data_IF_671930580325
#
_entry.id   IF_671930580325
#
_cell.length_a   1.000
_cell.length_b   1.000
_cell.length_c   1.000
_cell.angle_alpha   90.00
_cell.angle_beta   90.00
_cell.angle_gamma   90.00
#
_symmetry.space_group_name_H-M   'P 1'
#
loop_
_entity.id
_entity.type
_entity.pdbx_description
1 polymer ?
#
# COMPACT_ATOMS: atom_id res chain seq x y z
N UNK A 1 24.60 -67.68 -2.70
CA UNK A 1 23.28 -66.48 -2.18
C UNK A 1 23.88 -65.00 -1.56
N UNK A 2 24.60 -64.01 -2.21
CA UNK A 2 25.09 -63.02 -1.41
C UNK A 2 23.81 -62.31 -1.94
N UNK A 3 23.22 -61.82 -1.20
CA UNK A 3 22.37 -60.61 -1.12
C UNK A 3 23.01 -59.04 -1.09
N UNK A 4 23.10 -58.20 -2.34
CA UNK A 4 23.21 -57.03 -2.53
C UNK A 4 22.77 -56.17 -1.73
N UNK A 5 23.22 -55.20 -0.69
CA UNK A 5 22.95 -53.96 -0.03
C UNK A 5 22.45 -53.04 -1.18
N UNK A 6 21.21 -52.31 -1.57
CA UNK A 6 21.20 -51.13 -2.21
C UNK A 6 21.09 -50.00 -1.56
N UNK A 7 22.29 -49.51 -1.53
CA UNK A 7 22.12 -48.25 -1.08
C UNK A 7 21.47 -46.91 -1.74
N UNK A 8 20.57 -46.58 -1.51
CA UNK A 8 19.59 -45.19 -1.98
C UNK A 8 20.48 -43.88 -2.05
N UNK A 9 20.59 -44.05 -3.12
CA UNK A 9 21.32 -42.06 -3.74
C UNK A 9 20.32 -41.26 -3.28
N UNK A 10 21.33 -40.08 -2.66
CA UNK A 10 20.30 -39.10 -2.85
C UNK A 10 19.61 -38.76 -3.87
N UNK A 11 18.18 -38.89 -3.39
CA UNK A 11 16.80 -38.46 -4.33
C UNK A 11 16.62 -36.84 -4.30
N UNK A 12 16.50 -36.69 -5.48
CA UNK A 12 15.54 -35.51 -5.68
C UNK A 12 15.59 -34.01 -5.51
N UNK A 13 16.68 -33.09 -5.70
CA UNK A 13 16.48 -31.83 -6.36
C UNK A 13 15.05 -31.28 -6.46
N UNK A 14 14.13 -30.97 -5.19
CA UNK A 14 12.89 -30.59 -5.97
C UNK A 14 12.91 -29.35 -6.48
N UNK A 15 12.28 -29.21 -8.23
CA UNK A 15 11.87 -27.67 -8.69
C UNK A 15 10.82 -26.68 -8.29
N UNK A 16 10.11 -26.63 -6.99
CA UNK A 16 9.53 -26.22 -6.29
C UNK A 16 9.79 -24.84 -5.87
N UNK A 17 11.28 -24.55 -5.87
CA UNK A 17 11.74 -23.18 -5.26
C UNK A 17 11.85 -22.14 -5.93
N UNK A 18 12.16 -22.38 -7.28
CA UNK A 18 12.31 -21.24 -8.01
C UNK A 18 11.36 -20.37 -8.54
N UNK A 19 9.77 -20.62 -8.71
CA UNK A 19 9.02 -19.67 -9.19
C UNK A 19 8.38 -18.76 -7.77
N UNK A 20 7.83 -19.13 -6.36
CA UNK A 20 8.16 -18.31 -5.35
C UNK A 20 9.18 -17.95 -5.01
N UNK A 21 10.67 -18.20 -5.39
CA UNK A 21 11.62 -16.91 -4.92
C UNK A 21 11.77 -15.78 -6.06
N UNK A 22 11.29 -16.21 -7.24
CA UNK A 22 11.02 -14.90 -8.13
C UNK A 22 10.12 -14.15 -8.32
N UNK A 23 8.82 -14.70 -7.40
CA UNK A 23 8.02 -14.48 -7.17
C UNK A 23 8.14 -12.90 -5.98
N UNK A 24 8.58 -13.34 -5.07
CA UNK A 24 9.09 -12.37 -3.97
C UNK A 24 10.26 -11.52 -4.41
N UNK A 25 11.18 -11.87 -5.03
CA UNK A 25 11.80 -11.07 -5.82
C UNK A 25 11.44 -10.03 -6.43
N UNK A 26 10.24 -10.06 -7.08
CA UNK A 26 9.67 -8.94 -8.01
C UNK A 26 8.81 -8.56 -6.97
N UNK A 27 8.50 -8.79 -5.97
CA UNK A 27 7.76 -7.98 -4.70
C UNK A 27 8.41 -7.46 -3.92
N UNK A 28 9.61 -7.19 -3.79
CA UNK A 28 10.72 -6.51 -3.55
C UNK A 28 10.78 -4.68 -3.67
N UNK A 29 10.86 -4.49 -3.12
CA UNK A 29 10.92 -2.66 -3.12
C UNK A 29 12.75 -2.29 -3.34
N UNK A 30 12.85 -1.95 -4.38
CA UNK A 30 14.35 -1.56 -4.64
C UNK A 30 14.66 0.27 -4.94
N UNK A 31 15.95 0.66 -5.41
CA UNK A 31 16.43 1.78 -5.47
C UNK A 31 15.35 2.26 -6.46
N UNK A 32 15.15 1.68 -7.63
CA UNK A 32 13.77 2.07 -8.44
C UNK A 32 12.58 3.04 -8.34
N UNK A 33 12.25 2.69 -6.86
CA UNK A 33 11.62 3.01 -6.28
C UNK A 33 11.15 4.76 -5.80
N UNK A 34 12.56 4.98 -5.67
CA UNK A 34 13.11 6.34 -5.24
C UNK A 34 13.39 7.14 -6.68
N UNK A 35 13.88 6.45 -7.97
CA UNK A 35 13.06 7.13 -9.09
C UNK A 35 12.18 7.50 -9.94
N UNK A 36 11.17 6.13 -9.35
CA UNK A 36 9.60 6.57 -9.83
C UNK A 36 9.23 7.90 -9.34
N UNK A 37 9.40 7.38 -7.77
CA UNK A 37 8.84 8.56 -7.31
C UNK A 37 9.06 9.92 -7.24
N UNK A 38 10.19 10.27 -7.59
CA UNK A 38 11.35 11.43 -8.03
C UNK A 38 10.58 11.63 -9.68
N UNK A 39 10.48 11.06 -10.30
CA UNK A 39 10.28 11.00 -11.51
C UNK A 39 8.49 11.52 -11.49
N UNK A 40 8.02 10.97 -10.84
CA UNK A 40 6.51 10.93 -10.62
C UNK A 40 6.34 12.44 -10.51
N UNK A 41 6.81 13.16 -8.70
CA UNK A 41 7.08 14.26 -8.34
C UNK A 41 7.41 15.27 -9.58
N UNK A 42 8.54 15.00 -9.88
CA UNK A 42 8.94 16.07 -11.30
C UNK A 42 8.03 16.11 -12.68
N UNK A 43 7.32 15.05 -12.76
CA UNK A 43 6.59 14.95 -14.17
C UNK A 43 4.96 15.65 -13.40
N UNK A 44 4.83 16.17 -12.31
CA UNK A 44 3.88 16.76 -11.67
C UNK A 44 4.29 18.12 -11.64
N UNK A 45 5.36 18.38 -11.01
CA UNK A 45 5.92 20.16 -11.37
C UNK A 45 6.28 20.70 -12.62
N UNK A 46 5.95 19.70 -13.44
CA UNK A 46 6.52 20.28 -15.07
C UNK A 46 4.92 20.31 -15.77
N UNK A 47 4.34 19.99 -15.15
CA UNK A 47 2.51 19.58 -15.99
C UNK A 47 1.84 21.12 -15.78
N UNK A 48 2.05 21.73 -16.98
CA UNK A 48 0.89 22.88 -16.93
C UNK A 48 -0.46 22.70 -16.31
N UNK A 49 -0.73 23.94 -15.27
CA UNK A 49 -2.30 24.23 -15.02
C UNK A 49 -1.99 23.10 -13.27
N UNK A 50 -1.26 22.18 -13.08
CA UNK A 50 -0.74 21.56 -11.62
C UNK A 50 -0.01 22.62 -10.94
N UNK A 51 -0.45 22.71 -9.59
CA UNK A 51 0.55 23.71 -8.64
C UNK A 51 0.56 23.16 -7.65
N UNK A 52 1.35 24.20 -6.54
CA UNK A 52 1.06 23.66 -5.09
C UNK A 52 1.81 21.69 -4.68
N UNK A 53 2.67 21.34 -5.55
CA UNK A 53 3.68 20.17 -5.23
C UNK A 53 4.21 20.41 -3.89
N UNK A 54 3.70 19.49 -2.96
CA UNK A 54 4.49 19.29 -2.16
C UNK A 54 5.07 17.50 -2.03
N UNK A 55 6.20 17.35 -1.61
CA UNK A 55 6.48 15.90 -1.36
C UNK A 55 7.62 15.97 -0.54
N UNK A 56 7.32 14.74 0.34
CA UNK A 56 8.30 14.71 1.90
C UNK A 56 8.84 12.96 1.43
N UNK A 57 10.31 12.69 1.53
CA UNK A 57 10.05 11.33 1.70
C UNK A 57 11.44 11.00 2.97
N UNK A 58 10.91 10.16 4.07
CA UNK A 58 11.91 10.02 5.28
C UNK A 58 12.95 9.17 4.82
N UNK A 59 14.13 9.35 5.94
CA UNK A 59 15.30 8.50 5.98
C UNK A 59 14.83 7.15 5.78
N UNK A 60 15.77 6.17 5.66
CA UNK A 60 15.56 4.70 5.72
C UNK A 60 15.34 4.45 7.24
N UNK A 61 14.55 3.19 7.64
CA UNK A 61 14.15 2.46 8.75
C UNK A 61 15.73 1.43 9.01
N UNK A 62 16.51 1.92 10.29
CA UNK A 62 17.10 1.31 10.34
C UNK A 62 17.14 -0.67 10.64
N UNK A 63 17.76 -1.18 10.69
CA UNK A 63 17.37 -2.95 10.89
C UNK A 63 17.26 -3.08 12.25
N UNK A 64 17.92 -2.41 12.97
CA UNK A 64 17.66 -2.36 14.43
C UNK A 64 16.38 -1.94 14.67
N UNK A 65 15.91 -0.97 14.66
CA UNK A 65 14.50 -0.14 14.88
C UNK A 65 13.66 -1.78 14.03
N UNK A 66 13.83 -1.96 13.42
CA UNK A 66 12.41 -3.06 12.97
C UNK A 66 12.75 -4.10 13.61
N UNK A 67 13.81 -4.85 13.99
CA UNK A 67 14.14 -5.72 14.85
C UNK A 67 13.59 -5.46 15.94
N UNK A 68 13.81 -4.45 16.57
CA UNK A 68 13.23 -4.12 17.72
C UNK A 68 12.00 -4.19 17.60
N UNK A 69 10.88 -3.83 17.00
CA UNK A 69 9.47 -3.76 16.85
C UNK A 69 9.06 -5.23 16.81
N UNK A 70 9.74 -5.91 15.06
CA UNK A 70 9.17 -7.26 15.32
C UNK A 70 9.26 -7.65 16.61
N UNK A 71 10.49 -8.35 17.25
CA UNK A 71 10.61 -8.59 18.81
C UNK A 71 9.58 -8.24 19.80
N UNK A 72 9.16 -6.85 20.09
CA UNK A 72 8.58 -6.02 20.88
C UNK A 72 6.81 -6.68 20.58
N UNK A 73 6.43 -6.87 18.92
CA UNK A 73 5.04 -7.63 18.96
C UNK A 73 4.86 -9.13 18.52
N UNK A 74 6.64 -9.81 18.70
CA UNK A 74 6.16 -11.31 18.63
C UNK A 74 5.73 -11.24 17.11
N UNK A 75 5.65 -10.49 16.30
CA UNK A 75 5.73 -10.84 14.65
C UNK A 75 7.03 -11.16 13.52
N UNK A 76 7.01 -11.20 12.88
CA UNK A 76 8.00 -11.15 11.08
C UNK A 76 7.14 -10.35 10.90
N UNK A 77 7.70 -9.26 10.23
CA UNK A 77 7.26 -8.46 9.20
C UNK A 77 7.78 -9.61 7.57
N UNK A 78 6.94 -9.49 6.65
CA UNK A 78 7.54 -10.05 5.28
C UNK A 78 9.20 -9.00 4.53
N UNK A 79 9.59 -10.01 4.19
CA UNK A 79 10.58 -9.13 3.22
C UNK A 79 10.17 -8.09 2.37
N UNK A 80 9.05 -8.67 1.85
CA UNK A 80 8.61 -7.43 0.67
C UNK A 80 7.71 -6.31 1.28
N UNK A 81 7.55 -6.27 2.20
CA UNK A 81 7.20 -4.94 2.88
C UNK A 81 8.14 -4.38 3.86
N UNK A 82 9.33 -5.18 4.24
CA UNK A 82 10.21 -4.36 5.18
C UNK A 82 11.07 -3.85 4.20
N UNK A 83 11.75 -4.13 2.96
CA UNK A 83 12.05 -3.49 1.61
C UNK A 83 11.80 -2.26 1.37
N UNK A 84 10.21 -2.03 1.36
CA UNK A 84 10.27 -0.81 1.72
C UNK A 84 10.51 0.49 2.46
N UNK A 85 10.11 -0.08 3.50
CA UNK A 85 11.04 0.67 4.99
C UNK A 85 12.38 0.82 5.32
N UNK A 86 13.05 0.09 4.15
CA UNK A 86 14.76 0.05 4.24
C UNK A 86 14.96 0.83 3.26
N UNK A 87 13.90 1.69 2.33
CA UNK A 87 14.39 2.40 1.40
C UNK A 87 13.34 4.01 1.69
N UNK A 88 12.74 4.14 2.41
CA UNK A 88 12.00 5.45 2.97
C UNK A 88 11.33 4.43 3.99
N UNK A 89 11.22 5.52 5.23
CA UNK A 89 10.57 5.47 6.36
C UNK A 89 9.28 6.09 6.57
N UNK A 90 8.48 5.60 5.48
CA UNK A 90 7.09 6.67 4.83
C UNK A 90 7.60 7.65 3.88
N UNK A 91 6.66 8.05 3.68
CA UNK A 91 6.42 9.32 1.93
C UNK A 91 5.14 10.03 2.26
N UNK A 92 5.31 11.32 2.54
CA UNK A 92 3.85 11.84 2.14
C UNK A 92 3.94 13.08 1.07
N UNK A 93 3.20 13.18 -0.29
CA UNK A 93 3.03 13.72 -1.35
C UNK A 93 1.74 14.65 -1.03
N UNK A 94 1.49 15.79 -1.78
CA UNK A 94 0.45 16.50 -2.17
C UNK A 94 0.74 17.21 -3.45
N UNK A 95 -0.59 17.54 -4.36
CA UNK A 95 -0.71 18.54 -5.54
C UNK A 95 -2.35 18.57 -5.37
N UNK A 96 -2.38 20.63 -6.02
CA UNK A 96 -3.24 20.82 -6.80
C UNK A 96 -3.30 20.83 -7.87
N UNK A 97 -4.59 21.44 -8.69
CA UNK A 97 -4.52 22.02 -10.09
C UNK A 97 -5.53 23.08 -10.08
N UNK A 98 -4.97 24.50 -10.83
CA UNK A 98 -6.28 25.17 -11.20
C UNK A 98 -6.99 25.17 -12.19
N UNK A 99 -8.42 24.98 -12.08
CA UNK A 99 -9.29 25.29 -12.87
C UNK A 99 -10.36 26.30 -12.93
N UNK A 100 -10.81 27.22 -14.34
CA UNK A 100 -11.64 28.57 -13.97
C UNK A 100 -10.87 29.08 -12.78
N UNK A 101 -9.59 29.68 -12.80
CA UNK A 101 -9.62 30.50 -12.04
C UNK A 101 -9.47 30.02 -10.27
N UNK A 102 -10.10 29.06 -10.34
CA UNK A 102 -9.98 28.48 -8.65
C UNK A 102 -9.13 26.89 -8.62
N UNK A 103 -8.12 26.94 -7.48
CA UNK A 103 -7.10 26.13 -6.67
C UNK A 103 -8.20 24.83 -6.21
N UNK A 104 -8.46 23.77 -6.85
CA UNK A 104 -8.84 22.39 -6.76
C UNK A 104 -8.00 21.39 -6.15
N UNK A 105 -8.00 20.67 -5.46
CA UNK A 105 -7.38 19.05 -4.82
C UNK A 105 -7.04 18.46 -5.98
N UNK A 106 -5.52 18.09 -6.09
CA UNK A 106 -5.63 17.10 -7.77
C UNK A 106 -5.44 15.95 -6.70
N UNK A 107 -4.23 15.75 -5.70
CA UNK A 107 -4.62 14.31 -5.04
C UNK A 107 -3.20 14.44 -4.08
N UNK A 108 -2.76 12.93 -3.40
CA UNK A 108 -1.84 12.83 -2.40
C UNK A 108 -1.96 11.64 -1.92
N UNK A 109 -1.07 11.21 -1.04
CA UNK A 109 -0.86 9.85 0.04
C UNK A 109 -0.21 10.53 1.08
N UNK A 110 -0.05 9.71 1.99
CA UNK A 110 0.57 9.66 3.21
C UNK A 110 0.55 8.31 3.55
N UNK A 111 1.78 7.80 3.00
CA UNK A 111 2.22 6.33 3.46
C UNK A 111 3.21 6.70 5.36
N UNK A 112 2.98 5.90 5.96
CA UNK A 112 2.75 5.93 7.51
C UNK A 112 4.03 5.33 7.65
N UNK A 113 5.43 6.42 8.58
CA UNK A 113 6.28 4.97 9.40
C UNK A 113 5.52 3.63 9.46
N UNK A 114 7.15 3.54 9.66
CA UNK A 114 7.21 1.76 10.25
C UNK A 114 6.66 1.77 11.63
N UNK A 115 6.57 3.04 12.65
CA UNK A 115 6.49 2.83 13.84
C UNK A 115 5.39 2.81 13.87
N UNK A 116 4.78 3.86 13.35
CA UNK A 116 3.02 4.07 12.87
C UNK A 116 2.07 2.77 12.79
N UNK A 117 2.68 2.34 11.47
CA UNK A 117 1.79 0.95 11.36
C UNK A 117 2.48 0.27 12.03
N UNK A 118 3.03 -0.28 12.74
CA UNK A 118 3.73 -1.24 13.64
C UNK A 118 3.37 -1.42 14.88
N UNK A 119 4.40 -0.52 15.43
CA UNK A 119 3.68 -0.08 17.17
C UNK A 119 2.77 0.67 17.59
N UNK A 120 2.32 1.64 16.38
CA UNK A 120 1.22 2.39 17.25
C UNK A 120 -0.28 1.60 16.67
N UNK A 121 -1.07 1.40 17.43
CA UNK A 121 -2.60 1.31 17.55
C UNK A 121 -2.91 3.04 17.05
N UNK A 122 -3.76 3.01 16.03
CA UNK A 122 -4.10 4.11 15.62
C UNK A 122 -5.45 4.54 16.35
N UNK A 123 -5.80 5.07 17.10
CA UNK A 123 -7.43 5.22 18.05
C UNK A 123 -8.55 5.41 17.03
N UNK A 124 -8.55 5.98 16.13
CA UNK A 124 -9.41 6.12 15.18
C UNK A 124 -9.94 5.41 14.44
N UNK A 125 -9.23 3.94 14.20
CA UNK A 125 -9.50 2.72 13.50
C UNK A 125 -10.35 2.10 14.44
N UNK A 126 -10.14 2.05 16.12
CA UNK A 126 -10.47 1.47 17.19
C UNK A 126 -11.73 1.81 17.69
N UNK A 127 -13.27 2.69 17.17
CA UNK A 127 -13.78 2.54 17.52
C UNK A 127 -15.12 1.78 17.50
N UNK A 128 -14.59 0.89 18.34
CA UNK A 128 -15.93 -0.43 19.11
C UNK A 128 -16.98 0.74 19.21
N UNK A 129 -18.11 0.16 18.11
CA UNK A 129 -19.10 0.43 18.17
C UNK A 129 -20.20 -0.60 18.49
N UNK A 130 -21.20 -0.08 19.53
CA UNK A 130 -22.15 -1.18 20.17
C UNK A 130 -22.70 -2.42 19.63
N UNK A 131 -22.71 -2.72 18.18
CA UNK A 131 -23.21 -3.09 17.37
C UNK A 131 -22.44 -4.25 16.34
N UNK A 132 -20.92 -4.13 16.96
CA UNK A 132 -19.86 -4.94 15.73
C UNK A 132 -19.93 -5.87 17.12
N UNK A 133 -20.42 -7.64 16.36
CA UNK A 133 -20.36 -8.77 17.08
C UNK A 133 -18.34 -8.69 17.69
N UNK A 134 -18.31 -9.47 18.67
CA UNK A 134 -16.91 -10.30 18.97
C UNK A 134 -15.89 -10.67 18.25
N UNK A 135 -16.18 -11.63 17.20
CA UNK A 135 -15.33 -11.44 15.91
C UNK A 135 -14.97 -10.15 14.78
N UNK A 136 -15.99 -9.52 14.49
CA UNK A 136 -15.52 -8.08 13.86
C UNK A 136 -14.88 -6.74 14.79
N UNK A 137 -14.95 -6.83 16.49
CA UNK A 137 -14.10 -6.58 17.04
C UNK A 137 -12.36 -6.99 17.10
N UNK A 138 -12.49 -8.34 17.34
CA UNK A 138 -10.81 -8.43 16.72
C UNK A 138 -10.19 -8.51 15.46
N UNK A 139 -11.38 -8.73 14.16
CA UNK A 139 -10.95 -8.51 13.41
C UNK A 139 -10.51 -6.93 12.97
N UNK A 140 -10.99 -5.78 13.58
CA UNK A 140 -10.63 -4.73 13.87
C UNK A 140 -9.07 -4.73 14.05
N UNK A 141 -9.32 -4.67 15.50
CA UNK A 141 -8.15 -5.19 16.52
C UNK A 141 -6.60 -5.77 15.53
N UNK A 142 -6.94 -6.52 14.37
CA UNK A 142 -5.78 -7.10 13.36
C UNK A 142 -5.27 -5.86 12.48
N UNK A 143 -6.27 -5.12 12.13
CA UNK A 143 -5.75 -4.04 11.44
C UNK A 143 -4.61 -3.10 11.73
N UNK A 144 -3.83 -2.26 10.80
CA UNK A 144 -2.90 -1.73 10.68
C UNK A 144 -2.81 -0.26 9.97
N UNK A 145 -3.17 0.73 9.81
CA UNK A 145 -3.46 1.62 9.15
C UNK A 145 -1.78 2.38 8.73
N UNK A 146 -1.88 2.27 6.78
CA UNK A 146 -0.72 2.08 5.91
C UNK A 146 -0.56 3.65 5.18
N UNK A 147 -1.73 3.67 4.87
CA UNK A 147 -2.17 5.40 4.07
C UNK A 147 -3.36 5.93 4.21
N UNK A 148 -3.21 7.32 4.00
CA UNK A 148 -4.37 7.92 4.51
C UNK A 148 -4.59 8.64 3.30
N UNK A 149 -5.30 8.73 2.72
CA UNK A 149 -6.13 10.50 1.89
C UNK A 149 -5.61 11.50 2.77
N UNK A 150 -5.04 12.60 1.56
CA UNK A 150 -5.07 13.95 2.40
C UNK A 150 -6.10 14.85 1.77
N UNK A 151 -6.97 14.39 1.40
CA UNK A 151 -8.13 14.98 0.64
C UNK A 151 -9.56 15.46 1.65
N UNK A 152 -10.39 16.35 1.19
CA UNK A 152 -11.32 16.54 2.11
C UNK A 152 -12.74 15.63 1.74
N UNK A 153 -12.93 15.03 3.48
CA UNK A 153 -13.74 14.16 3.67
C UNK A 153 -13.50 12.95 3.15
N UNK A 154 -11.75 12.56 3.16
CA UNK A 154 -11.63 11.04 2.90
C UNK A 154 -11.67 10.29 4.21
N UNK A 155 -13.11 9.70 4.40
CA UNK A 155 -13.28 8.45 5.51
C UNK A 155 -12.53 7.33 4.99
N UNK A 156 -11.99 7.59 3.83
CA UNK A 156 -11.09 6.12 3.76
C UNK A 156 -9.81 6.24 4.00
N UNK A 157 -9.21 4.81 4.49
CA UNK A 157 -8.21 4.40 4.92
C UNK A 157 -7.73 3.22 4.29
N UNK A 158 -6.44 3.38 4.03
CA UNK A 158 -6.04 2.07 3.59
C UNK A 158 -5.11 1.83 4.85
N UNK A 159 -5.38 -0.01 5.11
CA UNK A 159 -4.94 -0.88 6.32
C UNK A 159 -4.70 -1.85 5.84
N UNK A 160 -3.39 -2.76 6.83
CA UNK A 160 -3.09 -3.65 7.02
C UNK A 160 -3.62 -5.01 8.09
N UNK A 161 -3.76 -6.14 7.54
CA UNK A 161 -3.78 -7.01 8.47
C UNK A 161 -3.06 -7.73 9.37
N UNK A 162 -2.76 -7.31 10.77
CA UNK A 162 -1.67 -7.71 11.34
C UNK A 162 -2.13 -8.32 12.38
N UNK A 163 -2.54 -10.05 12.11
CA UNK A 163 -3.25 -10.53 13.09
C UNK A 163 -1.59 -11.14 13.96
N UNK A 164 -2.11 -11.48 15.42
CA UNK A 164 -0.56 -11.66 15.95
C UNK A 164 -0.25 -13.05 16.52
N UNK A 165 -1.81 -14.31 16.03
CA UNK A 165 -1.12 -15.19 15.89
C UNK A 165 -0.14 -15.82 14.88
N UNK A 166 -1.30 -15.57 13.46
CA UNK A 166 -1.03 -15.47 12.09
C UNK A 166 -0.88 -14.63 11.23
N UNK A 167 -0.29 -13.05 10.85
CA UNK A 167 -0.13 -12.32 10.41
C UNK A 167 -0.25 -12.56 8.95
N UNK A 168 -1.58 -12.15 8.39
CA UNK A 168 -1.43 -12.31 6.36
C UNK A 168 -0.82 -11.02 5.53
N UNK A 169 -1.27 -10.06 6.33
CA UNK A 169 -0.49 -8.90 5.57
C UNK A 169 -1.34 -8.44 4.77
N UNK A 170 -2.35 -8.42 4.30
CA UNK A 170 -3.34 -8.10 3.11
C UNK A 170 -3.71 -7.00 3.49
N UNK A 171 -3.97 -6.09 2.64
CA UNK A 171 -4.68 -4.54 2.64
C UNK A 171 -5.94 -4.29 2.25
N UNK A 172 -6.67 -3.73 2.98
CA UNK A 172 -7.94 -3.53 3.05
C UNK A 172 -8.07 -2.21 2.64
N UNK A 173 -9.16 -1.58 1.93
CA UNK A 173 -9.68 -0.26 2.08
C UNK A 173 -11.01 0.15 3.18
N UNK A 174 -10.77 0.37 4.26
CA UNK A 174 -11.35 0.54 5.38
C UNK A 174 -12.00 2.03 5.19
N UNK A 175 -13.05 2.26 5.61
CA UNK A 175 -13.90 3.31 5.49
C UNK A 175 -14.51 3.79 7.28
N UNK A 176 -13.89 4.54 7.08
CA UNK A 176 -13.98 5.19 9.06
C UNK A 176 -15.07 5.34 9.38
N UNK A 177 -16.35 5.86 8.18
CA UNK A 177 -17.55 6.24 8.98
C UNK A 177 -18.55 5.22 9.14
N UNK A 178 -18.75 4.25 7.91
CA UNK A 178 -19.45 3.19 7.53
C UNK A 178 -18.64 1.69 8.56
N UNK A 179 -17.26 1.72 8.85
CA UNK A 179 -16.78 0.13 9.50
C UNK A 179 -16.07 -0.35 8.44
N UNK A 180 -17.16 -0.09 7.72
CA UNK A 180 -16.61 -1.85 6.34
C UNK A 180 -15.51 -1.76 6.09
N UNK A 181 -14.69 -2.71 5.58
CA UNK A 181 -13.49 -3.10 5.39
C UNK A 181 -13.86 -4.09 4.03
N UNK A 182 -12.97 -3.55 2.83
CA UNK A 182 -12.99 -3.81 1.42
C UNK A 182 -11.69 -4.76 1.36
N UNK A 183 -11.33 -5.87 1.12
CA UNK A 183 -10.20 -6.76 0.64
C UNK A 183 -9.93 -5.88 -0.10
N UNK A 184 -8.69 -5.56 -0.42
CA UNK A 184 -7.69 -5.26 -1.99
C UNK A 184 -6.76 -6.45 -2.46
N UNK A 185 -7.45 -7.06 -3.73
CA UNK A 185 -6.67 -7.88 -4.21
C UNK A 185 -5.57 -8.04 -4.93
N UNK A 186 -4.39 -7.67 -4.26
CA UNK A 186 -3.11 -6.91 -4.43
C UNK A 186 -2.03 -7.19 -3.48
N UNK A 187 -0.71 -7.32 -4.12
CA UNK A 187 0.65 -6.94 -3.08
C UNK A 187 0.88 -5.34 -2.93
N UNK A 188 1.69 -5.28 -1.70
CA UNK A 188 1.99 -4.17 -1.74
C UNK A 188 2.97 -3.41 -2.46
N UNK A 189 3.19 -3.96 -3.43
CA UNK A 189 4.13 -3.45 -4.75
C UNK A 189 3.45 -3.27 -5.22
N UNK A 190 2.06 -3.94 -5.66
CA UNK A 190 1.12 -3.36 -6.68
C UNK A 190 0.21 -2.08 -6.30
N UNK A 191 0.05 -2.13 -5.01
CA UNK A 191 -0.81 -1.04 -4.82
C UNK A 191 0.71 0.04 -4.92
N UNK A 192 1.55 0.16 -4.23
CA UNK A 192 2.12 1.50 -4.68
C UNK A 192 2.70 1.87 -6.09
N UNK A 193 2.85 0.59 -6.89
CA UNK A 193 2.44 0.96 -8.40
C UNK A 193 1.36 1.61 -8.85
N UNK A 194 0.45 1.15 -8.81
CA UNK A 194 -1.38 2.09 -8.81
C UNK A 194 -0.83 3.24 -8.56
N UNK A 195 -0.86 3.64 -6.98
CA UNK A 195 -0.61 4.92 -6.41
C UNK A 195 0.36 5.81 -7.22
N UNK A 196 1.67 5.10 -7.69
CA UNK A 196 2.31 6.16 -8.61
C UNK A 196 2.32 6.03 -9.92
N UNK A 197 1.68 5.13 -10.30
CA UNK A 197 0.43 5.75 -11.98
C UNK A 197 -1.01 6.49 -11.55
N UNK A 198 -1.76 6.53 -11.21
CA UNK A 198 -2.73 7.10 -10.13
C UNK A 198 -2.08 8.64 -9.80
N UNK A 199 -0.64 8.97 -8.98
CA UNK A 199 0.05 10.05 -8.85
C UNK A 199 -1.16 10.37 -7.76
N UNK A 200 -1.51 9.47 -6.71
CA UNK A 200 -2.49 9.53 -5.95
C UNK A 200 -3.45 11.02 -6.23
N UNK A 201 -4.01 10.44 -7.59
CA UNK A 201 -5.11 11.50 -7.56
C UNK A 201 -6.53 11.19 -7.32
N UNK A 202 -7.26 12.15 -6.50
CA UNK A 202 -8.62 11.89 -6.09
C UNK A 202 -9.62 10.97 -6.56
N UNK A 203 -10.02 9.92 -5.73
CA UNK A 203 -10.82 8.84 -6.24
C UNK A 203 -9.67 7.61 -6.98
N UNK A 204 -8.53 7.41 -6.60
CA UNK A 204 -7.58 6.55 -7.05
C UNK A 204 -7.94 5.07 -6.69
N UNK A 205 -8.19 4.86 -5.32
CA UNK A 205 -8.50 3.82 -4.47
C UNK A 205 -9.69 3.10 -5.34
N UNK A 206 -10.43 3.79 -5.91
CA UNK A 206 -11.88 3.16 -6.73
C UNK A 206 -11.14 2.48 -7.97
N UNK A 207 -9.85 2.27 -8.25
CA UNK A 207 -9.79 1.29 -9.03
C UNK A 207 -9.23 0.23 -8.68
N UNK A 208 -8.97 -0.30 -7.13
CA UNK A 208 -8.89 -1.03 -6.63
C UNK A 208 -10.30 -2.05 -5.88
N UNK A 209 -10.97 -1.17 -5.93
CA UNK A 209 -12.26 -2.09 -5.45
C UNK A 209 -13.74 -1.95 -6.62
N UNK A 210 -14.42 -3.12 -6.04
CA UNK A 210 -15.40 -3.04 -7.53
C UNK A 210 -17.08 -1.81 -7.38
N UNK A 211 -16.56 -0.81 -6.80
CA UNK A 211 -16.80 0.29 -6.90
C UNK A 211 -16.83 1.24 -8.05
N UNK A 212 -16.66 0.89 -9.20
CA UNK A 212 -16.08 1.73 -10.21
C UNK A 212 -17.02 2.56 -10.67
N UNK A 213 -18.40 3.06 -10.26
CA UNK A 213 -19.71 3.61 -10.88
C UNK A 213 -19.64 4.53 -9.68
N UNK A 214 -19.07 4.85 -8.68
CA UNK A 214 -19.39 6.24 -7.75
C UNK A 214 -19.14 7.24 -8.49
N UNK A 215 -19.40 8.57 -8.12
CA UNK A 215 -19.44 10.05 -8.50
C UNK A 215 -17.95 10.96 -8.69
N UNK A 216 -16.98 9.77 -7.33
CA UNK A 216 -15.33 9.76 -7.42
C UNK A 216 -14.90 9.05 -8.57
N UNK A 217 -15.63 7.68 -9.18
CA UNK A 217 -14.71 7.56 -10.36
C UNK A 217 -14.78 8.53 -11.71
N UNK A 218 -15.45 9.22 -12.12
CA UNK A 218 -15.41 10.50 -13.26
C UNK A 218 -14.93 11.25 -13.07
N UNK A 219 -15.05 12.01 -11.43
CA UNK A 219 -13.85 13.04 -11.51
C UNK A 219 -12.22 12.91 -11.65
N UNK A 220 -12.31 11.48 -10.96
CA UNK A 220 -10.90 11.03 -11.03
C UNK A 220 -10.41 11.10 -12.54
N UNK A 221 -11.24 10.46 -13.41
CA UNK A 221 -10.73 10.09 -15.22
C UNK A 221 -11.29 11.55 -15.49
N UNK A 222 -11.63 12.72 -14.96
CA UNK A 222 -11.47 13.96 -15.92
C UNK A 222 -9.88 14.14 -15.38
N UNK A 223 -9.45 14.35 -14.33
CA UNK A 223 -8.57 15.16 -13.93
C UNK A 223 -7.65 14.22 -14.50
N UNK A 224 -7.57 12.08 -14.52
CA UNK A 224 -6.07 11.81 -15.50
C UNK A 224 -6.43 12.07 -16.66
N UNK A 225 -7.35 12.48 -17.63
CA UNK A 225 -6.98 12.43 -19.03
C UNK A 225 -6.62 14.08 -19.21
N UNK A 226 -6.65 14.70 -18.57
CA UNK A 226 -6.58 16.26 -18.74
C UNK A 226 -5.25 16.65 -18.32
N UNK A 227 -4.60 15.88 -17.36
CA UNK A 227 -3.04 15.97 -16.79
C UNK A 227 -2.32 15.00 -17.82
N UNK A 228 -2.47 13.74 -17.48
CA UNK A 228 -2.03 12.53 -17.40
C UNK A 228 -2.60 11.35 -18.49
N UNK A 229 -2.75 12.28 -20.15
CA UNK A 229 -3.22 11.49 -20.89
C UNK A 229 -2.98 9.91 -21.52
N UNK A 230 -1.65 9.15 -20.72
CA UNK A 230 -1.15 8.78 -21.16
C UNK A 230 -0.22 7.51 -20.20
N UNK A 231 -1.40 7.97 -19.01
CA UNK A 231 -1.41 7.34 -17.73
C UNK A 231 -1.81 5.58 -18.52
N UNK A 232 -0.83 4.48 -17.98
CA UNK A 232 -1.46 3.45 -18.04
C UNK A 232 -2.33 2.63 -16.90
N UNK A 233 -3.55 3.22 -17.05
CA UNK A 233 -4.45 3.06 -15.83
C UNK A 233 -5.47 1.55 -16.13
N UNK A 234 -5.14 0.85 -17.87
CA UNK A 234 -6.25 -0.41 -18.00
C UNK A 234 -5.90 -1.85 -16.88
N UNK A 235 -4.38 -1.78 -16.73
CA UNK A 235 -4.36 -2.85 -15.91
C UNK A 235 -4.99 -2.99 -14.31
N UNK A 236 -5.46 -1.79 -14.21
CA UNK A 236 -5.83 -1.49 -12.73
C UNK A 236 -7.56 -1.02 -12.89
N UNK A 237 -7.83 -1.72 -13.81
CA UNK A 237 -9.51 -1.30 -14.06
C UNK A 237 -10.51 -3.21 -14.01
N UNK A 238 -10.94 -2.88 -12.70
CA UNK A 238 -11.75 -4.31 -12.62
C UNK A 238 -12.90 -4.32 -13.97
#
# INVERSE_FOLDING_TARGET
MTDKMVIPGPGDDSPGSSEEQQEEQRELFNWDLLFDFHAMIGELRQTDGIVEVEATMHDPVPNFTIETIEHGLGILVPSRIKSFYQITDGLEFSWSYEHDGQLLPGGGAHIFDFATVFDNWLDSLWHSLPEHSDEEQDFLWSLRGVDRDLGPESSKMVVMCVEEDYPTYDLFVHDLDSHTSELLELTFREYFDCLLTSRGTYGWRGLLTEDTDGDGAEAFFEVMDRFFPHAKLDRWRG
#
